data_IF_236305265015
#
_entry.id   IF_236305265015
#
_cell.length_a   1.000
_cell.length_b   1.000
_cell.length_c   1.000
_cell.angle_alpha   90.00
_cell.angle_beta   90.00
_cell.angle_gamma   90.00
#
_symmetry.space_group_name_H-M   'P 1'
#
loop_
_entity.id
_entity.type
_entity.pdbx_description
1 polymer ?
#
# COMPACT_ATOMS: atom_id res chain seq x y z
N UNK A 1 14.77 -23.87 18.40
CA UNK A 1 13.63 -23.55 18.99
C UNK A 1 12.40 -22.62 19.40
N UNK A 2 13.02 -21.19 19.15
CA UNK A 2 12.59 -20.04 19.02
C UNK A 2 11.16 -20.28 17.77
N UNK A 3 11.68 -20.95 16.35
CA UNK A 3 11.17 -20.85 15.34
C UNK A 3 9.58 -21.69 15.46
N UNK A 4 9.87 -22.93 16.11
CA UNK A 4 8.69 -24.03 15.77
C UNK A 4 7.41 -23.34 16.82
N UNK A 5 7.81 -22.18 17.99
CA UNK A 5 6.99 -21.84 18.73
C UNK A 5 6.02 -20.78 17.88
N UNK A 6 7.03 -19.96 17.12
CA UNK A 6 6.34 -18.82 16.61
C UNK A 6 5.45 -19.45 14.87
N UNK A 7 5.96 -20.37 14.46
CA UNK A 7 4.80 -21.11 13.54
C UNK A 7 3.99 -21.81 14.23
N UNK A 8 3.96 -22.34 15.33
CA UNK A 8 2.59 -22.92 16.12
C UNK A 8 1.88 -21.59 16.48
N UNK A 9 2.23 -20.57 16.56
CA UNK A 9 1.12 -19.24 16.85
C UNK A 9 0.37 -19.32 15.66
N UNK A 10 0.94 -19.16 14.30
CA UNK A 10 0.83 -18.47 13.26
C UNK A 10 -1.01 -19.88 12.68
N UNK A 11 0.11 -21.20 13.04
CA UNK A 11 -1.17 -22.25 12.99
C UNK A 11 -2.76 -22.24 13.76
N UNK A 12 -1.98 -21.74 14.82
CA UNK A 12 -3.18 -21.54 15.90
C UNK A 12 -4.08 -20.08 15.17
N UNK A 13 -3.27 -19.20 15.00
CA UNK A 13 -4.30 -18.43 14.07
C UNK A 13 -4.84 -18.73 12.96
N UNK A 14 -4.19 -19.03 12.07
CA UNK A 14 -4.98 -20.08 10.94
C UNK A 14 -6.18 -21.01 11.34
N UNK A 15 -6.36 -21.90 11.84
CA UNK A 15 -6.87 -22.81 12.56
C UNK A 15 -8.39 -21.67 13.28
N UNK A 16 -8.28 -20.86 13.88
CA UNK A 16 -8.99 -20.07 14.76
C UNK A 16 -10.24 -19.25 13.37
N UNK A 17 -9.57 -18.94 12.41
CA UNK A 17 -9.61 -17.97 11.72
C UNK A 17 -10.57 -18.58 10.53
N UNK A 18 -11.77 -17.83 9.84
CA UNK A 18 -12.67 -18.68 8.57
C UNK A 18 -11.93 -17.64 7.25
N UNK A 19 -11.23 -16.65 7.64
CA UNK A 19 -10.92 -16.11 6.67
C UNK A 19 -9.10 -15.38 6.99
N UNK A 20 -8.24 -15.63 5.70
CA UNK A 20 -6.65 -15.41 6.43
C UNK A 20 -6.31 -14.05 5.26
N UNK A 21 -6.33 -13.39 5.87
CA UNK A 21 -5.60 -11.54 5.33
C UNK A 21 -4.09 -11.60 4.89
N UNK A 22 -3.45 -12.17 4.46
CA UNK A 22 -1.85 -11.76 4.27
C UNK A 22 -1.89 -9.98 4.27
N UNK A 23 -1.26 -9.50 5.03
CA UNK A 23 0.01 -8.18 4.90
C UNK A 23 1.20 -8.09 4.01
N UNK A 24 0.99 -7.34 3.17
CA UNK A 24 2.36 -7.62 2.48
C UNK A 24 2.56 -5.84 2.19
N UNK A 25 3.71 -5.58 1.92
CA UNK A 25 4.43 -4.30 1.73
C UNK A 25 4.95 -4.18 0.05
N UNK A 26 3.99 -3.34 -0.37
CA UNK A 26 3.72 -3.13 -1.92
C UNK A 26 4.85 -2.79 -2.15
N UNK A 27 5.73 -2.13 -1.97
CA UNK A 27 6.85 -1.77 -2.27
C UNK A 27 8.04 -3.22 -2.42
N UNK A 28 8.06 -3.66 -1.70
CA UNK A 28 8.34 -5.48 -1.73
C UNK A 28 7.53 -6.74 -1.85
N UNK A 29 6.78 -6.89 -2.65
CA UNK A 29 5.89 -7.56 -2.63
C UNK A 29 6.15 -9.18 -2.84
N UNK A 30 7.29 -9.24 -3.44
CA UNK A 30 8.30 -10.96 -3.44
C UNK A 30 8.42 -11.48 -1.99
N UNK A 31 9.43 -10.05 -1.45
CA UNK A 31 10.02 -10.59 -0.27
C UNK A 31 9.37 -10.78 1.17
N UNK A 32 8.21 -9.49 0.90
CA UNK A 32 6.91 -9.53 2.34
C UNK A 32 6.15 -10.75 1.53
N UNK A 33 5.90 -11.28 0.85
CA UNK A 33 4.88 -12.20 0.43
C UNK A 33 5.04 -13.70 1.40
N UNK A 34 4.74 -14.36 1.78
CA UNK A 34 4.73 -15.74 2.69
C UNK A 34 4.32 -17.19 1.70
N UNK A 35 5.08 -17.84 1.34
CA UNK A 35 4.35 -18.63 0.18
C UNK A 35 4.38 -19.96 0.64
N UNK A 36 4.89 -20.42 2.52
CA UNK A 36 4.93 -20.81 3.34
C UNK A 36 3.34 -20.91 4.07
N UNK A 37 3.01 -19.60 4.80
CA UNK A 37 2.06 -19.52 4.90
C UNK A 37 0.80 -19.34 3.62
N UNK A 38 0.94 -19.12 2.55
CA UNK A 38 -0.17 -19.14 1.76
C UNK A 38 -0.44 -20.58 1.23
N UNK A 39 0.48 -21.50 0.96
CA UNK A 39 0.46 -23.24 1.00
C UNK A 39 -0.75 -23.47 2.37
N UNK A 40 0.19 -22.92 3.37
CA UNK A 40 -0.77 -23.92 4.40
C UNK A 40 -2.19 -23.70 4.63
N UNK A 41 -2.43 -22.19 4.47
CA UNK A 41 -4.18 -21.66 4.06
C UNK A 41 -4.80 -21.92 2.85
N UNK A 42 -4.25 -22.36 1.86
CA UNK A 42 -4.43 -23.46 0.69
C UNK A 42 -4.91 -24.29 1.38
N UNK A 43 -4.18 -25.50 2.33
CA UNK A 43 -4.33 -26.55 2.05
C UNK A 43 -5.29 -26.95 3.52
N UNK A 44 -5.66 -25.82 4.48
CA UNK A 44 -6.84 -25.54 4.99
C UNK A 44 -8.13 -25.23 4.29
N UNK A 45 -7.90 -24.80 3.18
CA UNK A 45 -9.43 -24.37 2.44
C UNK A 45 -9.97 -23.50 2.81
N UNK A 46 -9.18 -22.73 3.30
CA UNK A 46 -9.68 -21.03 3.46
C UNK A 46 -9.59 -19.89 2.61
N UNK A 47 -10.42 -19.33 2.58
CA UNK A 47 -10.47 -18.49 1.82
C UNK A 47 -8.83 -17.44 2.15
N UNK A 48 -8.17 -16.87 1.49
CA UNK A 48 -7.25 -16.22 1.41
C UNK A 48 -7.39 -15.05 0.64
N UNK A 49 -6.62 -13.92 0.93
CA UNK A 49 -6.89 -12.22 0.38
C UNK A 49 -5.67 -11.78 0.61
N UNK A 50 -4.62 -11.46 -0.38
CA UNK A 50 -3.52 -10.65 0.06
C UNK A 50 -3.71 -8.97 -0.10
N UNK A 51 -3.49 -8.71 0.67
CA UNK A 51 -3.22 -6.69 1.25
C UNK A 51 -1.99 -6.40 0.89
N UNK A 52 -1.69 -5.52 -0.36
CA UNK A 52 -0.40 -4.65 -0.48
C UNK A 52 -1.09 -3.37 -0.05
N UNK A 53 -0.10 -3.42 1.56
CA UNK A 53 0.01 -2.09 1.94
C UNK A 53 1.00 -1.06 1.26
N UNK A 54 0.70 0.13 1.82
CA UNK A 54 1.74 1.15 1.63
C UNK A 54 1.23 1.54 -0.02
N UNK A 55 0.62 1.35 -0.83
CA UNK A 55 0.16 1.37 -1.98
C UNK A 55 0.36 2.82 -2.44
N UNK A 56 0.61 3.70 -1.71
CA UNK A 56 1.37 4.98 -2.09
C UNK A 56 2.42 5.37 -2.22
N UNK A 57 3.65 4.14 -2.30
CA UNK A 57 4.55 4.56 -2.61
C UNK A 57 5.07 3.44 -3.85
N UNK A 58 4.29 2.95 -4.52
CA UNK A 58 4.09 2.32 -5.99
C UNK A 58 3.47 2.90 -7.01
N UNK A 59 3.76 2.69 -8.56
CA UNK A 59 2.83 3.21 -9.37
C UNK A 59 1.37 2.69 -9.19
N UNK A 60 0.41 3.45 -10.40
CA UNK A 60 -0.39 2.93 -9.89
C UNK A 60 -1.05 1.41 -11.02
N UNK A 61 -0.33 2.28 -12.36
CA UNK A 61 -0.22 0.98 -13.46
C UNK A 61 0.40 -0.21 -12.88
N UNK A 62 2.00 -0.37 -12.14
CA UNK A 62 2.16 -1.72 -11.58
C UNK A 62 1.40 -2.29 -11.17
N UNK A 63 0.56 -1.73 -10.09
CA UNK A 63 -0.34 -2.11 -9.13
C UNK A 63 -1.76 -2.99 -9.85
N UNK A 64 -2.26 -1.96 -10.95
CA UNK A 64 -3.37 -2.74 -11.28
C UNK A 64 -2.53 -3.95 -12.58
N UNK A 65 -1.24 -4.17 -12.73
CA UNK A 65 -0.66 -4.90 -13.60
C UNK A 65 -0.20 -6.77 -12.64
N UNK A 66 0.27 -6.10 -11.75
CA UNK A 66 0.34 -7.18 -10.50
C UNK A 66 -0.91 -7.54 -10.04
N UNK A 67 -2.03 -6.59 -9.92
CA UNK A 67 -3.68 -7.38 -9.63
C UNK A 67 -3.99 -8.46 -10.54
N UNK A 68 -3.91 -7.92 -12.21
CA UNK A 68 -3.97 -9.31 -12.98
C UNK A 68 -3.32 -10.32 -13.34
N UNK A 69 -2.61 -10.01 -12.73
CA UNK A 69 -1.31 -11.59 -12.58
C UNK A 69 -1.41 -12.31 -11.56
N UNK A 70 -2.07 -11.93 -10.72
CA UNK A 70 -2.27 -12.52 -9.56
C UNK A 70 -3.00 -14.03 -9.54
N UNK A 71 -3.01 -15.07 -8.93
CA UNK A 71 -3.99 -15.98 -9.11
C UNK A 71 -4.78 -15.73 -7.93
N UNK A 72 -4.02 -15.13 -6.16
CA UNK A 72 -4.66 -14.63 -5.25
C UNK A 72 -5.25 -13.85 -5.15
N UNK A 73 -6.59 -13.16 -4.75
CA UNK A 73 -6.79 -11.86 -4.79
C UNK A 73 -6.06 -11.48 -4.00
N UNK A 74 -6.09 -9.96 -4.74
CA UNK A 74 -4.94 -8.52 -4.25
C UNK A 74 -5.60 -7.38 -4.42
N UNK A 75 -5.54 -6.86 -3.04
CA UNK A 75 -6.40 -5.78 -3.21
C UNK A 75 -5.20 -4.87 -2.17
N UNK A 76 -4.98 -3.38 -3.36
CA UNK A 76 -3.68 -2.53 -2.73
C UNK A 76 -4.30 -1.22 -1.89
N UNK A 77 -3.50 -1.05 -0.49
CA UNK A 77 -4.32 -0.11 0.85
C UNK A 77 -3.17 0.99 0.47
N UNK A 78 -3.11 2.00 1.02
CA UNK A 78 -2.54 3.03 1.70
C UNK A 78 -3.65 2.83 3.26
N UNK A 79 -3.09 2.01 4.27
CA UNK A 79 -3.87 2.34 5.59
C UNK A 79 -3.42 3.55 6.37
N UNK A 80 -1.75 4.55 6.00
CA UNK A 80 -1.28 5.47 6.30
C UNK A 80 -2.39 6.76 5.91
N UNK A 81 -2.52 6.70 5.08
CA UNK A 81 -3.08 7.83 3.47
C UNK A 81 -5.10 7.57 4.03
N UNK A 82 -5.50 6.31 4.26
CA UNK A 82 -6.85 5.74 4.46
C UNK A 82 -7.28 5.29 3.46
N UNK A 83 -6.34 4.80 1.96
CA UNK A 83 -7.42 4.89 0.74
C UNK A 83 -7.11 3.32 0.81
N UNK A 84 -8.20 2.93 -0.43
CA UNK A 84 -8.15 1.47 -0.28
C UNK A 84 -9.07 0.78 0.82
N UNK A 85 -9.35 1.40 1.65
CA UNK A 85 -9.49 0.88 3.24
C UNK A 85 -11.17 0.31 3.03
N UNK A 86 -11.99 1.09 2.10
CA UNK A 86 -12.98 1.07 1.61
C UNK A 86 -13.41 -0.88 0.61
N UNK A 87 -12.37 -0.49 -0.51
CA UNK A 87 -12.23 -1.51 -1.10
C UNK A 87 -12.03 -2.94 0.12
N UNK A 88 -10.95 -3.05 0.86
CA UNK A 88 -10.56 -3.50 1.41
C UNK A 88 -11.78 -4.58 2.22
N UNK A 89 -12.93 -3.51 2.49
CA UNK A 89 -13.89 -3.94 3.60
C UNK A 89 -14.99 -4.73 2.67
N UNK A 90 -15.36 -4.24 1.60
CA UNK A 90 -16.09 -4.88 0.18
C UNK A 90 -15.56 -5.97 0.54
N UNK A 91 -14.32 -6.38 -0.20
CA UNK A 91 -13.60 -7.36 0.09
C UNK A 91 -13.70 -8.59 0.84
N UNK A 92 -13.64 -8.19 1.71
CA UNK A 92 -13.94 -9.43 3.79
C UNK A 92 -14.79 -9.61 3.58
N UNK A 93 -15.88 -8.96 2.99
CA UNK A 93 -17.71 -9.28 2.78
C UNK A 93 -18.19 -9.79 2.20
N UNK A 94 -17.12 -9.84 0.90
CA UNK A 94 -17.48 -10.60 -0.38
C UNK A 94 -17.20 -12.06 0.10
N UNK A 95 -15.91 -12.13 0.44
CA UNK A 95 -15.34 -13.57 1.39
C UNK A 95 -15.66 -14.61 2.51
N UNK A 96 -16.34 -13.04 3.45
CA UNK A 96 -17.34 -13.83 4.36
C UNK A 96 -19.50 -13.96 3.95
N UNK A 97 -19.16 -13.75 2.77
CA UNK A 97 -20.80 -14.00 2.12
C UNK A 97 -21.10 -15.41 2.45
N UNK A 98 -20.41 -16.26 1.49
CA UNK A 98 -20.78 -18.04 1.88
C UNK A 98 -20.54 -18.24 3.08
N UNK A 99 -19.89 -17.83 3.51
CA UNK A 99 -19.22 -18.68 5.00
C UNK A 99 -20.11 -18.10 5.82
N UNK A 100 -20.76 -16.68 6.10
CA UNK A 100 -22.20 -17.09 6.82
C UNK A 100 -23.64 -16.70 6.76
N UNK A 101 -23.61 -17.94 5.75
CA UNK A 101 -24.98 -18.79 5.50
C UNK A 101 -24.68 -19.98 6.14
N UNK A 102 -23.40 -20.31 6.26
CA UNK A 102 -23.50 -21.68 7.48
C UNK A 102 -23.17 -21.22 9.07
N UNK A 103 -22.39 -20.07 9.03
CA UNK A 103 -22.09 -19.66 10.60
C UNK A 103 -22.37 -18.35 10.82
N UNK A 104 -23.17 -18.31 12.32
CA UNK A 104 -23.41 -16.90 12.80
C UNK A 104 -22.14 -15.61 12.92
N UNK A 105 -21.13 -16.03 13.00
CA UNK A 105 -19.77 -15.29 12.84
C UNK A 105 -18.62 -15.63 12.34
N UNK A 106 -18.00 -14.67 11.50
CA UNK A 106 -16.96 -14.91 10.32
C UNK A 106 -15.77 -14.33 11.24
N UNK A 107 -14.75 -14.73 11.54
CA UNK A 107 -13.39 -14.54 12.44
C UNK A 107 -12.55 -14.17 10.88
N UNK A 108 -11.68 -13.15 10.78
CA UNK A 108 -10.71 -12.99 9.97
C UNK A 108 -9.57 -12.49 10.76
N UNK A 109 -8.63 -12.79 9.78
CA UNK A 109 -6.94 -12.51 10.57
C UNK A 109 -5.87 -12.34 9.67
N UNK A 110 -5.51 -11.20 10.36
CA UNK A 110 -4.33 -10.36 9.66
C UNK A 110 -3.14 -11.04 10.03
N UNK A 111 -2.18 -11.43 8.96
CA UNK A 111 -1.38 -12.29 9.27
C UNK A 111 -0.23 -11.49 8.19
N UNK A 112 1.35 -11.48 8.48
CA UNK A 112 2.42 -10.77 7.68
C UNK A 112 3.51 -10.32 8.55
N UNK A 113 4.65 -10.40 7.69
CA UNK A 113 5.52 -9.61 8.81
C UNK A 113 5.62 -8.45 9.28
N UNK A 114 6.19 -8.48 10.26
CA UNK A 114 7.15 -7.30 10.89
C UNK A 114 6.73 -5.98 10.09
N UNK A 115 6.18 -4.79 10.43
CA UNK A 115 6.14 -3.29 9.78
C UNK A 115 5.04 -3.42 8.72
N UNK A 116 4.74 -4.27 7.93
CA UNK A 116 4.11 -4.25 7.16
C UNK A 116 3.00 -3.11 7.10
N UNK A 117 2.47 -3.13 8.21
CA UNK A 117 1.30 -2.19 8.52
C UNK A 117 -0.01 -2.76 8.88
N UNK A 118 0.12 -4.37 9.80
CA UNK A 118 -1.01 -4.65 10.22
C UNK A 118 -1.94 -3.97 11.46
N UNK A 119 -1.03 -3.52 12.38
CA UNK A 119 -1.96 -2.41 13.25
C UNK A 119 -2.30 -1.33 12.80
N UNK A 120 -1.59 -1.10 11.47
CA UNK A 120 -2.39 0.32 11.01
C UNK A 120 -4.10 -0.15 10.46
N UNK A 121 -3.96 -0.96 10.11
CA UNK A 121 -4.74 -1.44 9.18
C UNK A 121 -5.92 -1.57 9.77
N UNK A 122 -5.55 -2.41 11.13
CA UNK A 122 -6.93 -2.57 12.12
C UNK A 122 -7.12 -1.29 12.57
N UNK A 123 -6.33 -0.66 12.74
CA UNK A 123 -6.59 0.89 13.27
C UNK A 123 -7.88 1.44 12.73
N UNK A 124 -7.15 1.47 10.99
CA UNK A 124 -8.31 2.14 10.45
C UNK A 124 -9.64 1.04 10.03
N UNK A 125 -9.82 -0.19 9.99
CA UNK A 125 -10.73 -0.61 9.51
C UNK A 125 -11.77 -0.67 10.94
N UNK A 126 -11.19 -0.15 12.10
CA UNK A 126 -12.28 -0.18 13.30
C UNK A 126 -13.17 1.37 13.25
N UNK A 127 -12.46 2.19 12.63
CA UNK A 127 -13.16 3.46 12.40
C UNK A 127 -13.31 4.12 13.96
N UNK A 128 -13.98 5.76 13.37
CA UNK A 128 -14.05 6.17 14.87
C UNK A 128 -15.44 6.30 15.79
N UNK A 129 -16.30 4.48 15.09
CA UNK A 129 -17.10 4.26 15.75
C UNK A 129 -17.22 2.85 16.25
N UNK A 130 -16.14 2.39 16.36
CA UNK A 130 -15.68 1.10 17.09
C UNK A 130 -16.04 0.93 18.97
N UNK A 131 -17.15 0.82 18.87
CA UNK A 131 -17.32 0.65 20.30
C UNK A 131 -17.55 -0.79 20.58
N UNK A 132 -16.55 -0.80 21.33
CA UNK A 132 -16.56 -2.40 22.55
C UNK A 132 -15.35 -3.27 21.83
N UNK A 133 -13.99 -2.92 22.11
CA UNK A 133 -13.36 -4.44 22.65
C UNK A 133 -13.39 -4.63 23.88
N UNK A 134 -14.38 -6.44 23.68
CA UNK A 134 -15.18 -7.14 24.41
C UNK A 134 -13.77 -7.93 24.76
N UNK A 135 -13.49 -8.40 25.73
CA UNK A 135 -12.37 -9.46 26.34
C UNK A 135 -13.80 -10.80 26.19
N UNK A 136 -13.92 -11.79 25.42
CA UNK A 136 -14.64 -12.71 25.61
C UNK A 136 -14.05 -13.76 26.64
N UNK A 137 -14.85 -14.03 27.72
CA UNK A 137 -14.52 -15.30 28.45
C UNK A 137 -13.72 -16.59 27.95
N UNK A 138 -12.76 -17.13 28.65
CA UNK A 138 -12.40 -18.29 28.01
C UNK A 138 -11.36 -17.96 26.76
N UNK A 139 -10.77 -16.29 26.52
CA UNK A 139 -9.44 -16.31 25.86
C UNK A 139 -8.23 -15.64 26.35
N UNK A 140 -6.96 -16.86 25.79
CA UNK A 140 -6.15 -16.93 26.62
C UNK A 140 -5.21 -14.79 26.20
N UNK A 141 -5.08 -14.61 27.31
CA UNK A 141 -4.02 -13.32 27.45
C UNK A 141 -3.26 -12.94 26.13
N UNK A 142 -3.91 -11.95 25.35
CA UNK A 142 -3.54 -11.26 24.22
C UNK A 142 -3.84 -11.02 23.02
N UNK A 143 -4.93 -12.00 22.78
CA UNK A 143 -5.88 -11.96 21.85
C UNK A 143 -7.12 -11.26 21.49
N UNK A 144 -7.58 -10.37 20.95
CA UNK A 144 -8.92 -9.51 20.98
C UNK A 144 -9.65 -9.72 19.59
N UNK A 145 -10.73 -9.41 19.86
CA UNK A 145 -11.41 -9.84 19.05
C UNK A 145 -11.99 -8.16 18.27
N UNK A 146 -11.88 -7.39 17.25
CA UNK A 146 -12.42 -6.33 16.80
C UNK A 146 -13.69 -6.39 15.93
N UNK A 147 -14.32 -5.93 16.32
CA UNK A 147 -15.95 -5.88 15.44
C UNK A 147 -15.45 -5.04 14.22
N UNK A 148 -15.56 -5.32 13.18
CA UNK A 148 -15.97 -4.85 11.61
C UNK A 148 -17.14 -5.06 11.12
N UNK A 149 -18.30 -5.73 11.66
CA UNK A 149 -19.22 -5.71 11.26
C UNK A 149 -20.08 -6.11 11.99
N UNK A 150 -21.38 -6.25 11.86
CA UNK A 150 -22.49 -7.26 12.90
C UNK A 150 -22.20 -8.77 12.83
N UNK A 151 -21.70 -9.56 11.95
CA UNK A 151 -21.37 -10.96 11.84
C UNK A 151 -20.40 -10.61 11.64
N UNK A 152 -19.20 -9.86 11.61
CA UNK A 152 -17.37 -9.99 10.78
C UNK A 152 -16.68 -9.65 12.24
N UNK A 153 -15.29 -10.00 12.26
CA UNK A 153 -14.57 -9.84 13.32
C UNK A 153 -13.19 -9.82 12.84
N UNK A 154 -12.35 -9.15 13.77
CA UNK A 154 -10.77 -9.67 13.36
C UNK A 154 -10.09 -9.79 14.27
N UNK A 155 -9.47 -10.81 13.99
CA UNK A 155 -8.61 -11.11 15.49
C UNK A 155 -7.38 -10.47 15.45
N UNK A 156 -7.01 -9.65 16.92
CA UNK A 156 -6.19 -8.74 17.00
C UNK A 156 -5.19 -10.24 17.29
N UNK A 157 -4.60 -10.70 16.65
CA UNK A 157 -3.53 -11.64 17.08
C UNK A 157 -2.09 -11.03 16.70
N UNK A 158 -0.81 -11.76 17.39
CA UNK A 158 0.37 -11.31 16.63
C UNK A 158 0.61 -11.99 15.49
N UNK A 159 -0.59 -12.17 15.01
CA UNK A 159 0.19 -12.34 13.20
C UNK A 159 1.01 -12.27 13.05
N UNK A 160 2.38 -12.42 13.14
CA UNK A 160 3.84 -12.21 12.82
C UNK A 160 4.33 -13.26 12.31
N UNK A 161 4.64 -13.19 11.32
CA UNK A 161 5.14 -14.62 10.39
C UNK A 161 6.97 -14.46 10.66
N UNK A 162 7.25 -15.56 11.29
CA UNK A 162 8.53 -15.96 12.16
C UNK A 162 9.51 -15.32 10.59
N UNK A 163 10.72 -14.64 10.94
CA UNK A 163 11.96 -14.59 10.16
C UNK A 163 13.11 -15.24 10.23
N UNK A 164 13.43 -16.33 9.51
CA UNK A 164 14.58 -17.44 10.33
C UNK A 164 16.26 -16.54 9.68
N UNK A 165 15.70 -15.73 8.98
CA UNK A 165 17.05 -15.05 8.60
C UNK A 165 17.15 -13.85 9.13
N UNK A 166 18.30 -13.02 9.26
CA UNK A 166 18.39 -11.87 10.41
C UNK A 166 18.80 -10.59 9.34
N UNK A 167 19.03 -10.96 8.01
CA UNK A 167 19.46 -10.09 7.13
C UNK A 167 18.07 -9.98 6.51
N UNK A 168 17.25 -10.87 6.36
CA UNK A 168 15.81 -10.49 5.96
C UNK A 168 14.67 -9.86 7.19
N UNK A 169 15.31 -9.69 8.04
CA UNK A 169 14.73 -9.44 9.32
C UNK A 169 14.80 -8.21 9.38
N UNK A 170 16.28 -7.70 8.99
CA UNK A 170 16.44 -6.48 8.51
C UNK A 170 16.23 -5.76 7.39
N UNK A 171 16.14 -5.78 6.50
CA UNK A 171 15.49 -5.19 5.32
C UNK A 171 14.09 -5.58 5.08
N UNK A 172 13.33 -6.15 6.14
CA UNK A 172 11.42 -5.88 5.85
C UNK A 172 11.51 -4.95 7.03
N UNK A 173 12.68 -4.23 8.22
CA UNK A 173 12.50 -3.29 9.01
C UNK A 173 12.00 -3.61 10.59
N UNK A 174 12.18 -5.14 10.54
CA UNK A 174 11.76 -6.01 12.04
C UNK A 174 13.16 -5.30 12.82
N UNK A 175 14.00 -5.12 12.68
CA UNK A 175 15.06 -4.72 13.00
C UNK A 175 15.81 -3.52 12.64
N UNK A 176 15.64 -2.45 13.87
CA UNK A 176 16.58 -1.17 13.38
C UNK A 176 17.90 -1.12 12.30
N UNK A 177 18.18 -0.38 11.54
CA UNK A 177 19.57 -0.59 10.88
C UNK A 177 20.10 0.60 11.60
N UNK A 178 20.08 1.35 12.22
CA UNK A 178 20.76 1.60 12.83
C UNK A 178 21.90 1.42 14.64
N UNK A 179 20.94 0.00 14.73
CA UNK A 179 21.20 -0.77 15.33
C UNK A 179 22.16 -1.85 15.32
N UNK A 180 22.27 -2.22 14.06
CA UNK A 180 23.13 -3.24 13.54
C UNK A 180 24.41 -3.07 13.53
N UNK A 181 25.18 -4.12 14.60
CA UNK A 181 26.41 -4.40 14.37
C UNK A 181 27.45 -4.65 12.56
N UNK A 182 26.74 -5.51 12.27
CA UNK A 182 27.07 -6.03 10.48
C UNK A 182 26.02 -5.99 9.95
N UNK A 183 25.91 -4.05 9.54
CA UNK A 183 25.26 -3.46 8.43
C UNK A 183 25.43 -4.05 6.52
N UNK A 184 26.79 -4.29 6.50
CA UNK A 184 27.11 -4.62 5.14
C UNK A 184 26.36 -5.50 4.32
N UNK A 185 26.33 -6.72 4.83
CA UNK A 185 25.92 -8.22 4.48
C UNK A 185 24.03 -8.00 4.24
N UNK A 186 23.31 -7.40 5.09
CA UNK A 186 21.81 -7.19 4.80
C UNK A 186 21.82 -5.91 3.45
N UNK A 187 22.76 -5.23 3.84
CA UNK A 187 22.64 -4.24 2.54
C UNK A 187 23.10 -4.80 1.18
N UNK A 188 24.24 -5.72 0.92
CA UNK A 188 24.28 -6.16 0.14
C UNK A 188 23.23 -7.21 -1.04
N UNK A 189 22.46 -7.49 0.44
CA UNK A 189 21.76 -8.61 -0.32
C UNK A 189 20.57 -7.74 -0.51
N UNK A 190 20.24 -6.86 -0.03
CA UNK A 190 18.95 -5.84 -0.28
C UNK A 190 19.45 -5.11 -2.02
N UNK A 191 20.53 -4.96 -2.49
CA UNK A 191 20.74 -4.74 -3.76
C UNK A 191 20.90 -5.35 -4.76
N UNK A 192 21.52 -7.09 -4.00
CA UNK A 192 21.08 -8.25 -5.10
C UNK A 192 19.52 -8.22 -5.49
N UNK A 193 18.60 -7.66 -4.25
CA UNK A 193 17.60 -7.82 -4.35
C UNK A 193 16.36 -6.80 -5.87
N UNK A 194 17.42 -5.62 -5.39
CA UNK A 194 16.95 -4.21 -6.29
C UNK A 194 17.08 -4.76 -7.81
N UNK A 195 18.49 -5.17 -8.06
CA UNK A 195 18.82 -6.09 -9.23
C UNK A 195 18.07 -6.73 -9.80
N UNK A 196 17.66 -7.59 -9.31
CA UNK A 196 16.99 -8.94 -9.76
C UNK A 196 15.23 -8.14 -9.80
N UNK A 197 14.96 -7.53 -9.72
CA UNK A 197 13.47 -6.45 -9.45
C UNK A 197 13.39 -5.50 -10.31
N UNK A 198 13.94 -4.61 -9.75
CA UNK A 198 14.41 -3.40 -11.10
C UNK A 198 15.43 -2.71 -10.45
N UNK A 199 16.56 -2.79 -11.59
CA UNK A 199 17.91 -2.17 -11.25
C UNK A 199 17.95 -0.30 -11.63
N UNK A 200 16.65 -0.19 -12.30
CA UNK A 200 17.09 1.08 -12.34
C UNK A 200 16.88 2.03 -11.59
N UNK A 201 16.08 1.75 -10.21
CA UNK A 201 15.73 2.18 -9.02
C UNK A 201 17.08 2.78 -8.64
N UNK A 202 18.14 2.29 -8.81
CA UNK A 202 19.66 2.95 -8.33
C UNK A 202 20.18 3.84 -9.11
N UNK A 203 19.73 3.84 -10.67
CA UNK A 203 20.23 4.82 -11.39
C UNK A 203 19.46 6.00 -11.43
N UNK A 204 18.25 5.88 -10.94
CA UNK A 204 17.05 7.02 -10.35
C UNK A 204 17.40 7.66 -9.22
N UNK A 205 17.55 6.95 -8.03
CA UNK A 205 18.05 7.61 -7.23
C UNK A 205 19.01 8.12 -6.73
N UNK A 206 20.17 6.99 -6.99
CA UNK A 206 21.43 7.42 -6.73
C UNK A 206 22.67 7.87 -8.24
N UNK A 207 21.92 8.05 -9.01
CA UNK A 207 22.30 7.85 -10.66
C UNK A 207 23.50 7.12 -10.96
N UNK A 208 23.15 5.75 -10.64
CA UNK A 208 24.69 4.85 -10.78
C UNK A 208 23.88 3.64 -12.22
N UNK A 209 24.45 4.03 -12.86
CA UNK A 209 24.53 3.26 -14.05
C UNK A 209 25.26 2.11 -14.71
N UNK A 210 26.46 2.17 -13.82
CA UNK A 210 27.51 1.01 -14.40
C UNK A 210 27.90 1.05 -12.91
N UNK A 211 28.50 -0.86 -12.37
CA UNK A 211 29.09 -1.31 -11.33
C UNK A 211 29.65 -2.50 -12.18
N UNK A 212 30.49 -2.81 -10.77
CA UNK A 212 31.15 -4.14 -10.65
C UNK A 212 30.56 -5.45 -10.20
N UNK A 213 29.96 -4.96 -8.95
CA UNK A 213 29.46 -5.78 -7.82
C UNK A 213 28.44 -4.89 -7.01
N UNK A 214 27.54 -5.67 -6.23
CA UNK A 214 26.93 -4.96 -5.25
C UNK A 214 27.73 -3.85 -4.53
N UNK A 215 28.91 -4.83 -4.14
CA UNK A 215 29.92 -3.66 -3.31
C UNK A 215 30.27 -2.64 -4.10
N UNK A 216 30.45 -2.29 -5.22
CA UNK A 216 30.90 -1.07 -5.66
C UNK A 216 29.51 -0.67 -5.98
N UNK A 217 28.43 -0.91 -5.90
CA UNK A 217 27.00 -0.33 -5.78
C UNK A 217 27.38 0.89 -4.62
N UNK A 218 27.55 -0.21 -3.33
CA UNK A 218 27.49 0.57 -2.10
C UNK A 218 28.55 1.58 -1.72
N UNK A 219 29.74 1.26 -2.33
CA UNK A 219 30.95 2.41 -2.68
C UNK A 219 30.38 3.49 -3.32
N UNK A 220 29.91 3.31 -4.55
CA UNK A 220 29.45 4.54 -5.08
C UNK A 220 28.53 5.54 -4.91
N UNK A 221 27.66 4.65 -3.62
CA UNK A 221 26.27 5.22 -2.91
C UNK A 221 27.10 6.01 -1.83
N UNK A 222 28.00 5.52 -1.53
CA UNK A 222 29.20 6.43 0.16
C UNK A 222 29.95 7.72 -0.55
N UNK A 223 30.58 7.00 -1.32
CA UNK A 223 30.99 8.26 -2.02
C UNK A 223 30.12 9.45 -2.62
N UNK A 224 29.14 9.40 -3.00
CA UNK A 224 28.27 10.09 -3.92
C UNK A 224 27.55 10.92 -1.93
N UNK A 225 27.27 10.22 -1.26
CA UNK A 225 27.06 10.15 -0.01
C UNK A 225 28.06 11.74 1.14
N UNK A 226 29.26 11.77 0.41
CA UNK A 226 30.45 11.83 1.27
C UNK A 226 30.55 11.13 2.50
N UNK A 227 30.33 9.84 2.64
CA UNK A 227 30.46 8.85 3.47
C UNK A 227 31.40 8.28 3.56
N UNK A 228 32.80 8.72 3.62
CA UNK A 228 34.65 8.73 4.12
C UNK A 228 34.61 8.72 5.23
N UNK A 229 35.84 7.50 5.78
CA UNK A 229 36.51 7.70 6.63
C UNK A 229 37.64 8.85 6.76
N UNK A 230 38.06 9.13 7.90
CA UNK A 230 39.23 9.55 8.01
C UNK A 230 40.87 9.63 6.98
N UNK A 231 40.78 8.82 6.27
CA UNK A 231 41.85 8.18 5.37
C UNK A 231 41.11 8.33 4.23
N UNK A 232 40.17 8.95 4.00
CA UNK A 232 39.93 9.08 2.07
C UNK A 232 39.28 7.99 2.22
N UNK A 233 38.78 6.48 2.38
CA UNK A 233 38.25 5.65 2.11
C UNK A 233 37.02 5.54 2.71
N UNK A 234 35.73 5.19 1.89
CA UNK A 234 34.66 4.88 1.61
C UNK A 234 34.29 4.24 3.06
N UNK A 235 33.29 4.82 3.89
CA UNK A 235 32.98 4.11 5.19
C UNK A 235 31.64 2.96 4.82
N UNK A 236 31.97 2.07 4.40
CA UNK A 236 31.08 0.81 4.14
C UNK A 236 29.60 0.46 5.24
N UNK A 237 30.10 0.88 6.36
CA UNK A 237 29.29 0.09 7.01
C UNK A 237 28.17 1.22 7.11
N UNK A 238 28.51 2.84 7.38
CA UNK A 238 27.78 3.60 7.89
C UNK A 238 27.41 3.42 6.46
N UNK A 239 27.72 3.98 5.42
CA UNK A 239 26.70 3.62 3.98
C UNK A 239 25.70 2.59 3.98
N UNK A 240 26.14 1.27 4.54
CA UNK A 240 25.21 0.16 4.60
C UNK A 240 24.19 0.70 5.38
N UNK A 241 24.24 1.13 6.48
CA UNK A 241 23.25 1.64 7.51
C UNK A 241 22.45 2.99 7.36
N UNK A 242 22.87 3.74 6.42
CA UNK A 242 22.11 5.01 5.71
C UNK A 242 21.12 3.96 4.67
N UNK A 243 21.75 3.48 4.29
CA UNK A 243 20.80 2.67 2.47
C UNK A 243 19.89 1.97 3.32
N UNK A 244 19.91 0.82 4.39
CA UNK A 244 18.85 0.23 4.91
C UNK A 244 17.73 1.16 5.57
N UNK A 245 17.97 1.87 6.24
CA UNK A 245 17.77 3.14 6.60
C UNK A 245 16.79 3.52 5.59
N UNK A 246 17.27 4.32 4.46
CA UNK A 246 16.51 4.77 3.41
C UNK A 246 15.29 4.00 2.94
N UNK A 247 15.49 2.68 3.06
CA UNK A 247 14.88 1.69 2.09
C UNK A 247 13.76 1.42 3.53
N UNK A 248 13.99 1.39 4.86
CA UNK A 248 13.07 0.76 6.04
C UNK A 248 12.01 2.38 6.00
N UNK A 249 12.73 3.40 5.86
CA UNK A 249 11.86 4.32 6.12
C UNK A 249 10.68 4.23 4.73
N UNK A 250 10.96 4.29 3.74
CA UNK A 250 10.42 4.46 2.19
C UNK A 250 11.27 5.80 1.39
N UNK A 251 11.96 6.36 2.38
CA UNK A 251 12.79 7.20 1.43
C UNK A 251 13.66 7.22 -0.36
N UNK A 252 13.87 5.63 0.36
CA UNK A 252 14.27 4.96 -1.15
C UNK A 252 13.49 3.23 -1.19
N UNK A 253 13.02 3.51 -2.68
CA UNK A 253 11.92 3.16 -3.30
C UNK A 253 12.17 2.09 -4.15
N UNK A 254 11.42 1.20 -4.69
CA UNK A 254 12.10 0.28 -6.34
C UNK A 254 11.80 1.41 -7.47
N UNK A 255 10.65 2.12 -6.96
CA UNK A 255 9.71 3.07 -8.17
C UNK A 255 10.34 4.70 -7.66
N UNK A 256 11.42 4.61 -7.12
CA UNK A 256 11.77 6.03 -7.59
C UNK A 256 11.07 7.52 -6.85
N UNK A 257 11.18 8.62 -7.84
CA UNK A 257 10.39 9.78 -7.91
C UNK A 257 8.86 9.15 -8.25
N UNK A 258 8.60 8.29 -9.05
CA UNK A 258 6.89 7.91 -9.38
C UNK A 258 6.36 7.96 -8.24
N UNK A 259 7.09 6.68 -7.07
CA UNK A 259 6.19 6.59 -6.14
C UNK A 259 6.16 7.86 -5.62
N UNK A 260 7.06 9.03 -5.08
CA UNK A 260 6.60 9.95 -4.65
C UNK A 260 5.72 11.31 -5.15
N UNK A 261 5.71 10.90 -6.77
CA UNK A 261 4.55 11.38 -7.49
C UNK A 261 3.50 11.10 -7.47
N UNK A 262 2.84 9.88 -6.83
CA UNK A 262 2.06 9.40 -6.86
C UNK A 262 1.32 9.99 -5.21
N UNK A 263 2.25 10.39 -4.62
CA UNK A 263 1.58 10.88 -2.96
C UNK A 263 1.03 11.84 -3.16
N UNK A 264 1.46 12.86 -4.33
CA UNK A 264 0.46 14.03 -4.47
C UNK A 264 -1.04 14.23 -4.42
N UNK A 265 -1.52 13.09 -5.28
CA UNK A 265 -2.67 13.10 -5.60
C UNK A 265 -3.39 12.10 -4.89
N UNK A 266 -5.02 12.10 -4.05
CA UNK A 266 -5.41 10.96 -4.09
C UNK A 266 -6.46 10.38 -5.20
N UNK A 267 -6.39 9.44 -5.51
CA UNK A 267 -7.27 9.01 -6.64
C UNK A 267 -8.70 8.57 -5.98
N UNK A 268 -8.91 9.43 -5.68
CA UNK A 268 -10.65 9.89 -5.43
C UNK A 268 -12.02 10.01 -6.54
N UNK A 269 -13.01 9.77 -5.87
CA UNK A 269 -14.61 9.58 -6.50
C UNK A 269 -14.73 8.43 -7.80
N UNK A 270 -14.37 7.75 -6.96
CA UNK A 270 -15.15 6.45 -7.53
C UNK A 270 -16.74 6.36 -7.92
N UNK A 271 -17.01 6.59 -6.12
CA UNK A 271 -18.49 6.51 -6.68
C UNK A 271 -19.34 7.56 -7.57
N UNK A 272 -18.50 8.66 -7.49
CA UNK A 272 -18.90 9.51 -8.46
C UNK A 272 -18.91 9.56 -10.05
N UNK A 273 -17.24 8.86 -10.45
CA UNK A 273 -17.35 8.10 -11.94
C UNK A 273 -18.08 7.04 -12.00
N UNK A 274 -18.21 5.95 -11.36
CA UNK A 274 -19.16 4.97 -11.54
C UNK A 274 -20.63 5.79 -11.92
N UNK A 275 -21.13 6.52 -11.24
CA UNK A 275 -22.25 6.97 -11.87
C UNK A 275 -22.53 7.95 -12.81
N UNK A 276 -21.54 8.27 -13.73
CA UNK A 276 -21.68 9.00 -14.78
C UNK A 276 -22.32 8.14 -15.59
N UNK A 277 -23.46 8.78 -16.46
CA UNK A 277 -23.86 8.16 -17.71
C UNK A 277 -23.43 9.41 -19.18
N UNK A 278 -24.20 8.60 -20.06
CA UNK A 278 -23.89 9.25 -21.42
C UNK A 278 -23.88 10.97 -21.61
N UNK A 279 -25.71 10.48 -20.77
CA UNK A 279 -26.00 12.13 -20.72
C UNK A 279 -25.21 13.18 -20.27
N UNK A 280 -24.69 12.38 -19.53
CA UNK A 280 -23.48 13.79 -18.34
C UNK A 280 -23.04 13.94 -19.09
N UNK A 281 -21.99 13.05 -20.03
CA UNK A 281 -20.89 13.67 -21.00
C UNK A 281 -21.39 14.68 -22.04
N UNK A 282 -22.34 15.19 -22.15
CA UNK A 282 -22.67 16.65 -22.81
C UNK A 282 -22.63 17.69 -22.27
N UNK A 283 -22.19 17.80 -21.02
CA UNK A 283 -21.73 19.43 -20.14
C UNK A 283 -21.64 18.81 -18.58
N UNK A 284 -20.40 19.21 -18.42
CA UNK A 284 -19.39 19.12 -17.17
C UNK A 284 -20.75 19.79 -16.17
N UNK A 285 -21.40 20.89 -16.35
CA UNK A 285 -21.95 21.24 -15.24
C UNK A 285 -23.50 20.50 -15.04
N UNK A 286 -23.83 19.39 -15.68
CA UNK A 286 -24.65 18.38 -15.34
C UNK A 286 -24.13 17.48 -14.45
N UNK A 287 -22.99 16.92 -14.02
CA UNK A 287 -22.10 15.93 -13.12
C UNK A 287 -21.99 17.06 -12.36
N UNK A 288 -21.78 18.00 -11.99
CA UNK A 288 -21.72 19.41 -10.86
C UNK A 288 -23.47 19.44 -10.26
N UNK A 289 -24.09 19.21 -11.39
CA UNK A 289 -25.88 18.82 -10.71
C UNK A 289 -26.03 18.05 -9.55
N UNK A 290 -25.45 16.63 -10.69
CA UNK A 290 -25.65 15.61 -9.99
C UNK A 290 -25.39 15.26 -8.35
N UNK A 291 -23.76 15.75 -8.95
CA UNK A 291 -22.68 15.14 -7.54
C UNK A 291 -22.42 16.37 -6.59
N UNK A 292 -22.35 17.64 -6.87
CA UNK A 292 -22.03 18.66 -6.52
C UNK A 292 -21.52 18.77 -5.28
N UNK A 293 -22.61 18.02 -4.30
CA UNK A 293 -22.32 18.49 -3.41
C UNK A 293 -21.46 17.25 -2.55
N UNK A 294 -21.34 16.13 -2.84
CA UNK A 294 -20.54 15.07 -2.93
C UNK A 294 -18.95 15.73 -3.41
N UNK A 295 -18.79 16.63 -4.16
CA UNK A 295 -17.43 16.83 -4.42
C UNK A 295 -17.53 18.07 -4.12
N UNK A 296 -17.98 19.46 -3.52
CA UNK A 296 -17.53 19.83 -2.55
C UNK A 296 -17.28 19.88 -1.29
N UNK A 297 -17.73 18.71 -0.68
CA UNK A 297 -17.29 17.84 0.38
C UNK A 297 -15.69 17.75 0.33
N UNK A 298 -15.54 17.18 -0.96
CA UNK A 298 -13.80 16.76 -0.70
C UNK A 298 -12.96 18.09 -1.22
N UNK A 299 -13.49 19.60 -1.26
CA UNK A 299 -12.48 20.55 -1.34
C UNK A 299 -11.28 20.74 -0.63
N UNK A 300 -11.17 20.76 0.56
CA UNK A 300 -10.68 20.95 1.57
C UNK A 300 -9.42 20.15 1.86
N UNK A 301 -8.32 20.26 1.82
CA UNK A 301 -7.18 19.68 1.94
C UNK A 301 -6.26 19.19 0.99
N UNK A 302 -6.01 17.91 0.63
CA UNK A 302 -5.12 17.39 -0.08
C UNK A 302 -5.71 17.42 -1.55
N UNK A 303 -4.90 17.30 -2.31
CA UNK A 303 -4.96 17.84 -4.31
C UNK A 303 -5.69 16.22 -4.10
N UNK A 304 -7.06 16.43 -5.00
CA UNK A 304 -7.70 15.04 -5.16
C UNK A 304 -7.69 14.77 -6.34
N UNK A 305 -7.74 13.34 -7.24
CA UNK A 305 -8.40 13.46 -8.82
C UNK A 305 -9.26 11.94 -9.27
N UNK A 306 -9.72 12.07 -9.59
CA UNK A 306 -10.71 10.95 -10.21
C UNK A 306 -10.55 10.80 -11.79
N UNK A 307 -10.09 9.81 -12.94
CA UNK A 307 -9.85 9.83 -14.04
C UNK A 307 -10.63 8.56 -14.44
N UNK A 308 -11.50 8.40 -15.22
CA UNK A 308 -12.59 7.58 -16.07
C UNK A 308 -12.88 7.57 -17.58
N UNK A 309 -12.72 6.19 -18.50
CA UNK A 309 -13.00 6.64 -19.78
C UNK A 309 -14.10 5.59 -19.75
N UNK A 310 -15.62 6.88 -20.56
CA UNK A 310 -16.62 6.88 -20.69
C UNK A 310 -16.85 6.63 -22.18
N UNK A 311 -17.25 5.77 -22.87
CA UNK A 311 -17.54 6.06 -24.77
C UNK A 311 -16.26 6.52 -25.44
N UNK A 312 -15.51 6.43 -25.61
CA UNK A 312 -14.13 7.34 -25.77
C UNK A 312 -13.81 8.49 -25.47
N UNK A 313 -14.64 9.02 -24.75
CA UNK A 313 -14.40 10.30 -23.35
C UNK A 313 -13.55 9.99 -21.94
N UNK A 314 -12.90 11.18 -21.64
CA UNK A 314 -12.17 10.80 -20.43
C UNK A 314 -12.71 12.14 -19.94
N UNK A 315 -13.14 11.49 -18.98
CA UNK A 315 -13.73 12.08 -17.74
C UNK A 315 -13.30 12.23 -16.67
N UNK A 316 -12.58 13.80 -15.87
CA UNK A 316 -11.47 13.81 -14.99
C UNK A 316 -12.07 14.73 -13.72
N UNK A 317 -12.09 14.50 -12.64
CA UNK A 317 -11.98 15.47 -11.35
C UNK A 317 -11.05 15.84 -10.70
N UNK A 318 -11.19 17.10 -10.62
CA UNK A 318 -9.84 17.02 -9.79
C UNK A 318 -10.50 18.47 -8.64
N UNK A 319 -9.80 18.37 -7.44
CA UNK A 319 -9.89 19.11 -6.52
C UNK A 319 -8.86 19.82 -5.06
N UNK A 320 -9.00 20.67 -5.11
CA UNK A 320 -7.69 21.20 -3.51
C UNK A 320 -6.99 21.93 -4.12
N UNK A 321 -7.52 22.49 -5.31
CA UNK A 321 -6.34 23.76 -5.88
C UNK A 321 -6.82 25.37 -5.36
N UNK A 322 -6.09 26.14 -5.76
CA UNK A 322 -6.11 27.95 -5.57
C UNK A 322 -6.90 28.02 -6.71
N UNK A 323 -7.10 27.50 -8.00
CA UNK A 323 -7.55 28.74 -9.16
C UNK A 323 -7.34 26.87 -10.23
N UNK A 324 -9.19 27.29 -10.90
CA UNK A 324 -8.91 25.60 -11.76
C UNK A 324 -8.07 25.88 -12.62
N UNK A 325 -6.92 26.49 -13.36
CA UNK A 325 -6.46 25.84 -14.08
C UNK A 325 -5.29 24.90 -13.56
N UNK A 326 -5.10 25.02 -12.60
CA UNK A 326 -4.09 23.89 -12.26
C UNK A 326 -4.86 22.81 -11.75
N UNK A 327 -5.92 22.42 -11.87
CA UNK A 327 -6.77 20.73 -11.87
C UNK A 327 -6.95 20.61 -13.12
N UNK A 328 -6.86 21.67 -14.39
CA UNK A 328 -7.10 21.36 -15.56
C UNK A 328 -5.41 20.17 -16.15
N UNK A 329 -4.19 21.88 -16.25
CA UNK A 329 -3.36 21.14 -16.20
C UNK A 329 -2.31 20.10 -15.70
N UNK A 330 -3.37 19.30 -14.35
CA UNK A 330 -2.45 18.54 -13.53
C UNK A 330 -3.64 16.90 -14.68
N UNK A 331 -4.77 17.19 -14.95
CA UNK A 331 -5.57 16.09 -15.80
C UNK A 331 -4.91 15.89 -17.04
N UNK A 332 -4.77 17.07 -17.82
CA UNK A 332 -4.01 16.82 -19.17
C UNK A 332 -2.96 16.29 -18.92
N UNK A 333 -2.04 16.46 -17.67
CA UNK A 333 -1.09 15.48 -18.02
C UNK A 333 -0.52 14.60 -17.59
N UNK A 334 -1.87 13.96 -16.54
CA UNK A 334 -1.94 12.76 -16.15
C UNK A 334 -2.49 11.63 -17.12
N UNK A 335 -3.62 12.61 -18.39
CA UNK A 335 -3.83 11.73 -19.40
C UNK A 335 -3.67 11.62 -20.65
N UNK A 336 -2.67 12.85 -20.85
CA UNK A 336 -2.08 13.00 -22.29
C UNK A 336 -2.76 13.28 -23.43
N UNK A 337 -4.40 13.92 -22.78
CA UNK A 337 -5.54 14.37 -23.54
C UNK A 337 -5.80 15.64 -23.64
N UNK A 338 -6.52 16.56 -24.63
CA UNK A 338 -6.78 17.97 -24.52
C UNK A 338 -8.33 17.83 -24.25
N UNK A 339 -8.29 19.03 -23.46
CA UNK A 339 -10.10 19.46 -22.57
C UNK A 339 -10.56 19.99 -23.38
N UNK A 340 -11.96 19.14 -24.01
CA UNK A 340 -13.25 19.60 -24.99
C UNK A 340 -14.06 20.17 -23.85
N UNK A 341 -14.30 20.37 -22.50
CA UNK A 341 -15.40 21.33 -21.80
C UNK A 341 -14.90 20.77 -19.95
N UNK A 342 -14.74 22.01 -19.61
CA UNK A 342 -14.16 22.03 -18.18
C UNK A 342 -15.83 22.90 -17.84
N UNK A 343 -15.86 22.60 -15.95
CA UNK A 343 -16.90 23.39 -15.39
C UNK A 343 -16.05 23.28 -14.02
N UNK A 344 -16.03 24.44 -13.23
CA UNK A 344 -15.55 25.23 -11.58
C UNK A 344 -16.14 24.99 -11.10
N UNK A 345 -15.80 24.98 -9.76
CA UNK A 345 -16.66 24.86 -8.63
C UNK A 345 -15.63 25.12 -7.39
N UNK A 346 -16.57 25.50 -6.07
CA UNK A 346 -16.11 25.72 -4.58
C UNK A 346 -15.24 27.44 -4.80
N UNK A 347 -15.30 28.26 -3.44
CA UNK A 347 -15.06 29.24 -3.31
C UNK A 347 -13.46 29.54 -2.84
N UNK A 348 -13.17 28.93 -1.65
CA UNK A 348 -11.92 28.89 -1.46
C UNK A 348 -10.77 28.47 -1.63
N UNK A 349 -11.05 27.09 -2.02
CA UNK A 349 -10.70 25.59 -2.32
C UNK A 349 -11.63 25.64 -4.07
N UNK A 350 -10.39 25.49 -4.70
CA UNK A 350 -11.69 25.28 -6.55
C UNK A 350 -11.37 24.06 -6.90
N UNK A 351 -12.15 23.00 -7.21
CA UNK A 351 -12.24 21.78 -7.69
C UNK A 351 -12.83 22.20 -9.81
N UNK A 352 -12.09 21.11 -10.20
CA UNK A 352 -12.83 21.24 -11.72
C UNK A 352 -13.50 19.99 -12.13
N UNK A 353 -14.41 19.91 -13.14
CA UNK A 353 -14.99 18.71 -13.69
C UNK A 353 -14.49 19.33 -15.31
N UNK A 354 -14.09 17.91 -16.10
CA UNK A 354 -13.01 17.83 -17.48
C UNK A 354 -13.84 17.51 -18.07
N UNK A 355 -14.15 16.88 -19.06
CA UNK A 355 -14.19 16.59 -20.60
C UNK A 355 -13.30 16.54 -21.42
N UNK A 356 -12.74 14.91 -21.82
CA UNK A 356 -11.44 15.66 -22.66
C UNK A 356 -11.41 14.02 -23.88
N UNK A 357 -10.56 14.58 -24.78
CA UNK A 357 -10.58 13.63 -25.90
C UNK A 357 -9.31 13.46 -26.07
#
# INVERSE_FOLDING_TARGET
MKQRKAWRVVREVIDEADIIVEVVDARDPIGTRNRKLERLVQEEGKPLLIVMNKADLVPKEWAEEYKRKSEIPVVFISARQRKGTGILRKEIKRLAKPLLDETEKVKVALIGYPNVGKSTIINTLKGKKAVGTAPIPGYTKGKQLIRLSKRIWLLDSPGVVPIDDFDELVIKGGFPADKIDEPVKPALKLVGRILETRKEALTEKFGIEEFESEEDILRKIGERRGLIKSGGEVDLEETARWFLREWQTGRFTLFGKEGEKAQEFVLDFENVLDGIERDLLLDPRRILWKYGDELRKKLEGTKRVGIREIEGFTVGIATGFKKCDGGIKLLERLTGRHVLASECFGKKWKGVVVIME
#
